data_IF_507816456502
#
_entry.id   IF_507816456502
#
_cell.length_a   1.000
_cell.length_b   1.000
_cell.length_c   1.000
_cell.angle_alpha   90.00
_cell.angle_beta   90.00
_cell.angle_gamma   90.00
#
_symmetry.space_group_name_H-M   'P 1'
#
loop_
_entity.id
_entity.type
_entity.pdbx_description
1 polymer ?
#
# COMPACT_ATOMS: atom_id res chain seq x y z
N UNK A 1 12.30 -1.86 -9.54
CA UNK A 1 13.07 -0.03 -9.08
C UNK A 1 12.33 0.50 -8.41
N UNK A 2 10.89 0.44 -7.93
CA UNK A 2 10.53 0.71 -6.62
C UNK A 2 10.99 0.49 -5.16
N UNK A 3 11.35 -1.08 -5.38
CA UNK A 3 11.59 -1.51 -4.16
C UNK A 3 13.19 -0.88 -3.48
N UNK A 4 14.03 -0.80 -4.67
CA UNK A 4 15.25 -0.53 -4.68
C UNK A 4 15.21 1.02 -3.81
N UNK A 5 14.71 1.83 -4.43
CA UNK A 5 14.42 3.32 -3.96
C UNK A 5 13.95 3.18 -2.66
N UNK A 6 13.29 2.26 -2.09
CA UNK A 6 12.85 2.61 -0.55
C UNK A 6 13.75 1.65 0.17
N UNK A 7 15.18 0.86 -0.18
CA UNK A 7 15.66 0.54 0.59
C UNK A 7 16.95 1.52 0.67
N UNK A 8 17.26 1.96 -0.49
CA UNK A 8 17.90 3.36 -0.65
C UNK A 8 17.53 4.39 0.16
N UNK A 9 16.45 4.97 0.89
CA UNK A 9 15.85 5.62 1.47
C UNK A 9 16.22 5.04 2.90
N UNK A 10 15.93 3.85 3.25
CA UNK A 10 15.98 3.55 4.24
C UNK A 10 17.57 2.96 4.83
N UNK A 11 18.27 2.84 3.85
CA UNK A 11 19.56 2.43 3.91
C UNK A 11 20.11 3.96 4.63
N UNK A 12 20.09 4.97 3.68
CA UNK A 12 20.57 6.24 3.93
C UNK A 12 20.06 6.75 5.56
N UNK A 13 18.45 6.84 6.28
CA UNK A 13 18.17 6.37 7.01
C UNK A 13 19.10 6.02 8.48
N UNK A 14 19.48 5.37 8.13
CA UNK A 14 20.43 4.11 9.16
C UNK A 14 21.48 4.51 8.68
N UNK A 15 22.35 4.97 7.80
CA UNK A 15 23.82 4.95 7.86
C UNK A 15 23.87 6.86 8.62
N UNK A 16 22.85 7.44 7.98
CA UNK A 16 23.16 8.93 8.58
C UNK A 16 22.51 9.56 10.48
N UNK A 17 21.87 8.21 10.86
CA UNK A 17 20.98 8.05 11.91
C UNK A 17 20.32 9.36 11.97
N UNK A 18 19.76 9.74 10.86
CA UNK A 18 18.56 10.48 10.53
C UNK A 18 17.47 10.39 9.56
N UNK A 19 15.87 11.07 9.91
CA UNK A 19 14.76 10.61 9.32
C UNK A 19 14.93 11.94 8.34
N UNK A 20 15.58 12.90 8.43
CA UNK A 20 15.62 14.42 7.11
C UNK A 20 16.33 13.66 6.05
N UNK A 21 15.73 13.96 5.35
CA UNK A 21 16.64 13.87 3.58
C UNK A 21 17.41 14.37 3.40
N UNK A 22 17.61 15.70 4.03
CA UNK A 22 18.41 16.61 4.18
C UNK A 22 19.36 16.64 4.25
N UNK A 23 19.73 15.68 5.31
CA UNK A 23 20.91 14.90 5.74
C UNK A 23 21.68 14.19 4.88
N UNK A 24 21.43 13.11 4.31
CA UNK A 24 21.14 11.79 3.58
C UNK A 24 21.82 12.10 2.12
N UNK A 25 21.35 14.02 1.73
CA UNK A 25 21.20 14.07 -0.02
C UNK A 25 22.43 14.00 -0.62
N UNK A 26 23.56 14.03 0.07
CA UNK A 26 25.05 14.26 -0.56
C UNK A 26 25.22 12.69 -0.85
N UNK A 27 24.81 11.53 -0.28
CA UNK A 27 24.94 10.26 0.01
C UNK A 27 24.38 9.38 -1.06
N UNK A 28 24.23 9.46 -2.29
CA UNK A 28 23.41 8.92 -3.32
C UNK A 28 24.56 7.44 -3.50
N UNK A 29 23.27 6.55 -3.35
CA UNK A 29 23.98 5.41 -3.69
C UNK A 29 25.02 4.95 -5.04
N UNK A 30 25.67 4.02 -5.01
CA UNK A 30 26.03 3.95 -6.53
C UNK A 30 25.60 3.73 -7.34
N UNK A 31 24.63 3.28 -7.69
CA UNK A 31 23.47 2.86 -8.32
C UNK A 31 22.22 3.22 -9.07
N UNK A 32 22.54 4.82 -8.75
CA UNK A 32 21.75 5.80 -8.85
C UNK A 32 22.12 6.99 -8.75
N UNK A 33 22.13 7.51 -10.56
CA UNK A 33 22.45 8.96 -10.54
C UNK A 33 22.26 10.30 -9.56
N UNK A 34 23.38 10.85 -8.90
CA UNK A 34 23.36 11.86 -7.94
C UNK A 34 22.37 12.91 -8.43
N UNK A 35 22.40 13.46 -9.21
CA UNK A 35 21.02 14.13 -9.28
C UNK A 35 19.52 14.12 -9.34
N UNK A 36 19.84 12.56 -9.99
CA UNK A 36 18.14 12.03 -9.46
C UNK A 36 18.04 11.48 -7.83
N UNK A 37 19.20 10.96 -7.05
CA UNK A 37 18.97 11.40 -5.91
C UNK A 37 18.40 12.39 -4.65
N UNK A 38 19.29 13.46 -5.74
CA UNK A 38 18.93 15.10 -4.81
C UNK A 38 17.45 15.27 -4.76
N UNK A 39 17.33 15.34 -6.29
CA UNK A 39 15.70 14.97 -6.51
C UNK A 39 14.80 14.96 -5.62
N UNK A 40 14.79 13.38 -5.48
CA UNK A 40 14.25 12.57 -4.91
C UNK A 40 14.28 13.09 -2.94
N UNK A 41 15.56 13.44 -2.62
CA UNK A 41 15.47 13.92 -1.12
C UNK A 41 15.24 14.89 -0.93
N UNK A 42 14.66 16.20 -2.35
CA UNK A 42 14.26 17.54 -2.03
C UNK A 42 12.65 17.20 -1.83
N UNK A 43 12.46 16.01 -2.97
CA UNK A 43 10.77 16.00 -2.69
C UNK A 43 10.30 14.91 -1.23
N UNK A 44 10.90 14.41 -0.68
CA UNK A 44 11.15 13.91 0.65
C UNK A 44 10.75 15.00 2.01
N UNK A 45 12.10 15.91 0.97
CA UNK A 45 12.32 16.88 2.16
C UNK A 45 10.71 17.93 2.13
N UNK A 46 9.77 18.32 0.96
CA UNK A 46 8.91 18.84 1.00
C UNK A 46 7.74 18.81 2.29
N UNK A 47 7.57 19.71 2.26
CA UNK A 47 6.28 19.78 4.04
C UNK A 47 5.05 18.87 3.51
N UNK A 48 4.27 19.02 1.96
CA UNK A 48 3.44 18.28 2.09
C UNK A 48 3.62 17.17 2.14
N UNK A 49 5.07 16.67 1.55
CA UNK A 49 4.91 14.99 1.46
C UNK A 49 5.34 14.47 2.86
N UNK A 50 6.02 14.78 3.72
CA UNK A 50 6.29 14.75 5.18
C UNK A 50 4.63 14.70 5.70
N UNK A 51 4.13 15.83 5.89
CA UNK A 51 2.69 15.47 6.21
C UNK A 51 2.24 14.52 5.72
N UNK A 52 1.70 14.40 4.36
CA UNK A 52 1.43 13.14 3.72
C UNK A 52 1.73 11.56 4.61
N UNK A 53 2.68 11.91 4.57
CA UNK A 53 3.84 10.90 5.28
C UNK A 53 3.29 10.13 6.60
N UNK A 54 3.61 11.35 7.49
CA UNK A 54 2.91 11.03 8.58
C UNK A 54 1.60 10.77 8.94
N UNK A 55 0.39 11.44 8.43
CA UNK A 55 -0.70 11.27 8.64
C UNK A 55 -0.78 9.94 7.89
N UNK A 56 -0.76 8.99 6.90
CA UNK A 56 -0.47 8.06 6.16
C UNK A 56 -0.06 6.70 6.98
N UNK A 57 0.80 6.99 7.86
CA UNK A 57 1.68 6.25 9.01
C UNK A 57 0.99 6.12 10.05
N UNK A 58 0.33 7.37 10.50
CA UNK A 58 -0.45 7.39 11.59
C UNK A 58 -2.13 6.17 11.27
N UNK A 59 -2.66 6.63 9.91
CA UNK A 59 -3.69 6.15 9.62
C UNK A 59 -3.22 4.56 9.58
N UNK A 60 -2.56 3.99 8.83
CA UNK A 60 -2.02 2.83 8.78
C UNK A 60 -1.68 1.93 9.82
N UNK A 61 -1.33 2.44 11.36
CA UNK A 61 -1.29 2.08 12.50
C UNK A 61 -2.39 2.36 13.16
N UNK A 62 -3.15 2.82 13.14
CA UNK A 62 -4.83 3.20 13.64
C UNK A 62 -5.79 2.23 13.28
N UNK A 63 -5.63 1.67 11.83
CA UNK A 63 -6.62 0.97 10.81
C UNK A 63 -6.20 -0.44 11.04
N UNK A 64 -5.22 -1.40 11.31
CA UNK A 64 -4.33 -1.80 10.81
C UNK A 64 -5.36 -3.22 10.15
N UNK A 65 -6.70 -3.20 10.57
CA UNK A 65 -7.31 -4.34 10.12
C UNK A 65 -8.10 -3.74 9.00
N UNK A 66 -8.91 -2.26 8.45
CA UNK A 66 -9.59 -1.82 7.89
C UNK A 66 -8.66 -1.67 6.77
N UNK A 67 -7.64 -1.70 6.20
CA UNK A 67 -6.58 -1.77 4.84
C UNK A 67 -6.17 -3.12 4.55
N UNK A 68 -6.84 -4.49 5.15
CA UNK A 68 -6.54 -5.91 4.37
C UNK A 68 -7.31 -6.14 3.30
N UNK A 69 -6.74 -6.26 2.36
CA UNK A 69 -7.04 -6.89 1.19
C UNK A 69 -6.43 -7.67 0.40
N UNK A 70 -7.34 -8.88 -0.56
CA UNK A 70 -6.06 -10.04 -1.19
C UNK A 70 -6.50 -10.05 -2.67
N UNK A 71 -7.20 -8.71 -3.19
CA UNK A 71 -7.32 -8.24 -4.43
C UNK A 71 -6.13 -7.90 -5.19
N UNK A 72 -4.75 -7.67 -4.64
CA UNK A 72 -3.88 -6.75 -4.90
C UNK A 72 -3.55 -5.84 -6.19
N UNK A 73 -3.36 -5.12 -6.61
CA UNK A 73 -3.45 -4.09 -7.71
C UNK A 73 -4.48 -3.91 -8.84
N UNK A 74 -5.35 -5.16 -8.40
CA UNK A 74 -6.98 -4.86 -9.85
C UNK A 74 -8.32 -4.23 -8.78
N UNK A 75 -8.82 -3.54 -9.42
CA UNK A 75 -9.71 -2.39 -9.11
C UNK A 75 -11.32 -3.60 -8.72
N UNK A 76 -11.75 -3.56 -7.50
CA UNK A 76 -13.02 -3.96 -7.57
C UNK A 76 -13.68 -4.53 -8.57
N UNK A 77 -14.23 -3.38 -9.72
CA UNK A 77 -15.01 -3.45 -10.40
C UNK A 77 -14.31 -4.06 -11.47
N UNK A 78 -13.10 -4.26 -11.90
CA UNK A 78 -12.48 -5.45 -12.44
C UNK A 78 -12.61 -6.33 -12.32
N UNK A 79 -12.39 -7.48 -10.55
CA UNK A 79 -13.23 -8.21 -9.92
C UNK A 79 -14.16 -8.77 -10.53
N UNK A 80 -15.28 -7.78 -9.98
CA UNK A 80 -16.70 -7.95 -10.36
C UNK A 80 -16.59 -8.32 -12.02
N UNK A 81 -16.19 -8.04 -12.98
CA UNK A 81 -16.35 -8.05 -14.56
C UNK A 81 -16.31 -9.35 -14.84
N UNK A 82 -14.54 -9.70 -13.89
CA UNK A 82 -13.91 -11.48 -13.98
C UNK A 82 -14.97 -12.11 -13.62
N UNK A 83 -15.44 -11.82 -12.18
CA UNK A 83 -16.69 -13.24 -11.71
C UNK A 83 -18.01 -13.12 -12.33
N UNK A 84 -18.12 -12.23 -13.20
CA UNK A 84 -19.56 -12.32 -13.92
C UNK A 84 -19.28 -13.17 -14.86
N UNK A 85 -18.15 -12.98 -15.77
CA UNK A 85 -17.81 -14.31 -17.06
C UNK A 85 -18.19 -15.05 -16.60
N UNK A 86 -17.37 -16.20 -15.25
CA UNK A 86 -17.07 -17.07 -14.67
C UNK A 86 -18.44 -17.61 -14.47
N UNK A 87 -19.39 -16.33 -14.08
CA UNK A 87 -20.98 -17.03 -13.50
C UNK A 87 -21.82 -17.05 -14.42
N UNK A 88 -21.58 -16.50 -15.51
CA UNK A 88 -22.49 -15.76 -16.36
C UNK A 88 -23.65 -15.27 -16.49
N UNK A 89 -23.57 -14.26 -14.96
CA UNK A 89 -25.00 -13.84 -14.87
C UNK A 89 -23.66 -12.59 -13.68
N UNK A 90 -24.87 -11.03 -13.56
CA UNK A 90 -24.48 -10.59 -12.53
C UNK A 90 -23.90 -10.80 -11.56
N UNK A 91 -22.75 -10.51 -10.53
CA UNK A 91 -22.45 -11.17 -9.24
C UNK A 91 -23.08 -10.10 -8.16
N UNK A 92 -23.39 -10.35 -6.94
CA UNK A 92 -23.89 -9.76 -6.00
C UNK A 92 -22.67 -8.66 -5.35
N UNK A 93 -23.18 -8.10 -4.24
CA UNK A 93 -21.74 -7.14 -3.87
C UNK A 93 -21.21 -8.16 -3.22
N UNK A 94 -21.52 -9.13 -1.98
CA UNK A 94 -21.45 -10.29 -1.25
C UNK A 94 -20.22 -11.38 -2.09
N UNK A 95 -20.61 -11.79 -3.35
CA UNK A 95 -19.55 -12.48 -4.36
C UNK A 95 -18.51 -11.86 -3.99
N UNK A 96 -18.69 -10.87 -4.88
CA UNK A 96 -17.18 -9.74 -5.45
C UNK A 96 -16.62 -9.45 -4.12
N UNK A 97 -17.26 -9.37 -2.98
CA UNK A 97 -16.70 -8.75 -1.51
C UNK A 97 -15.40 -10.19 -0.62
N UNK A 98 -16.36 -11.39 -0.97
CA UNK A 98 -15.38 -12.44 -0.58
C UNK A 98 -14.14 -12.89 -1.35
N UNK A 99 -14.57 -12.91 -2.69
CA UNK A 99 -13.73 -12.97 -3.19
C UNK A 99 -12.48 -12.18 -3.30
N UNK A 100 -12.38 -11.05 -3.05
CA UNK A 100 -11.32 -9.83 -2.85
C UNK A 100 -11.47 -9.72 -0.98
N UNK A 101 -11.69 -10.28 -0.09
CA UNK A 101 -11.47 -9.84 1.47
C UNK A 101 -11.38 -11.55 2.12
N UNK A 102 -11.54 -12.68 1.33
CA UNK A 102 -11.01 -13.98 1.71
C UNK A 102 -9.95 -14.23 1.99
N UNK A 103 -9.36 -15.03 2.53
CA UNK A 103 -7.54 -15.52 2.24
C UNK A 103 -8.02 -16.30 1.30
N UNK A 104 -7.06 -16.56 0.20
CA UNK A 104 -6.94 -17.74 -0.83
C UNK A 104 -6.73 -18.80 -0.02
N UNK A 105 -7.64 -19.79 -0.99
CA UNK A 105 -7.92 -21.44 -0.26
C UNK A 105 -8.66 -21.74 1.51
N UNK A 106 -9.45 -20.65 1.80
CA UNK A 106 -9.98 -21.00 2.65
C UNK A 106 -10.65 -20.19 2.61
N UNK A 107 -12.41 -20.12 3.58
CA UNK A 107 -13.14 -19.27 4.05
C UNK A 107 -13.31 -17.75 4.66
N UNK A 108 -12.01 -18.08 5.48
CA UNK A 108 -11.81 -17.11 6.45
C UNK A 108 -11.86 -15.47 5.99
N UNK A 109 -11.95 -14.73 6.38
CA UNK A 109 -11.78 -13.11 5.78
C UNK A 109 -10.52 -12.86 6.89
N UNK A 110 -10.26 -11.81 5.81
CA UNK A 110 -8.79 -11.59 5.92
C UNK A 110 -8.19 -10.18 7.41
N UNK A 111 -9.71 -9.78 7.76
CA UNK A 111 -9.25 -9.33 8.74
C UNK A 111 -11.38 -9.44 9.49
N UNK A 112 -11.23 -8.84 11.07
CA UNK A 112 -12.63 -8.82 11.22
C UNK A 112 -13.31 -8.20 11.11
N UNK A 113 -12.34 -6.89 10.51
CA UNK A 113 -13.42 -5.58 9.97
C UNK A 113 -13.91 -5.88 8.50
N UNK A 114 -13.59 -7.06 8.04
CA UNK A 114 -13.74 -7.30 6.56
C UNK A 114 -14.97 -8.27 7.04
N UNK A 115 -14.85 -9.21 7.96
CA UNK A 115 -16.25 -9.96 8.50
C UNK A 115 -17.48 -9.40 8.83
N UNK A 116 -17.03 -8.30 9.73
CA UNK A 116 -17.81 -7.21 10.18
C UNK A 116 -18.74 -6.78 8.82
N UNK A 117 -18.28 -6.12 8.17
CA UNK A 117 -18.66 -5.93 7.04
C UNK A 117 -19.52 -6.23 5.97
N UNK A 118 -19.08 -7.65 5.83
CA UNK A 118 -19.65 -9.21 5.21
C UNK A 118 -20.68 -9.20 6.00
N UNK A 119 -20.73 -9.36 7.33
CA UNK A 119 -22.65 -9.15 7.74
C UNK A 119 -22.97 -8.30 8.05
N UNK A 120 -22.50 -7.20 7.48
CA UNK A 120 -23.85 -5.98 7.56
C UNK A 120 -24.45 -5.67 6.31
N UNK A 121 -23.96 -6.87 5.20
CA UNK A 121 -24.58 -6.45 3.29
C UNK A 121 -25.08 -7.67 3.95
N UNK A 122 -25.39 -8.71 4.61
CA UNK A 122 -26.07 -10.13 4.85
C UNK A 122 -27.29 -9.92 5.21
#
# INVERSE_FOLDING_TARGET
>A
FKHLLYNARKNAQIVCRSLDPTIWRERAPTWIRRDYWKSRCNIWAAERWQETFTTMKVNRAANLEANKHTSGSVSFATHQSRLEKELKRPPTFQEVFDKTHKKKGTDQYVSDRAREVAESYS
#
